data_IF_533182522824
#
_entry.id   IF_533182522824
#
_cell.length_a   1.000
_cell.length_b   1.000
_cell.length_c   1.000
_cell.angle_alpha   90.00
_cell.angle_beta   90.00
_cell.angle_gamma   90.00
#
_symmetry.space_group_name_H-M   'P 1'
#
loop_
_entity.id
_entity.type
_entity.pdbx_description
1 polymer ?
#
# COMPACT_ATOMS: atom_id res chain seq x y z
N UNK A 1 -10.35 -5.15 10.56
CA UNK A 1 -8.76 -5.43 11.35
C UNK A 1 -7.66 -5.38 10.70
N UNK A 2 -6.41 -5.04 11.64
CA UNK A 2 -5.26 -4.27 11.82
C UNK A 2 -4.61 -4.95 10.66
N UNK A 3 -3.87 -4.45 9.90
CA UNK A 3 -3.39 -4.78 8.64
C UNK A 3 -2.10 -4.20 8.42
N UNK A 4 -1.22 -5.01 7.47
CA UNK A 4 -0.23 -4.32 6.68
C UNK A 4 0.03 -5.17 5.53
N UNK A 5 0.18 -4.52 4.55
CA UNK A 5 0.67 -5.11 3.10
C UNK A 5 1.34 -4.47 2.56
N UNK A 6 2.60 -5.67 2.20
CA UNK A 6 4.00 -5.04 2.26
C UNK A 6 4.76 -5.56 1.38
N UNK A 7 5.81 -5.51 0.87
CA UNK A 7 6.21 -6.57 -0.20
C UNK A 7 7.58 -6.99 0.78
N UNK A 8 7.51 -8.84 0.93
CA UNK A 8 9.01 -8.95 1.81
C UNK A 8 10.40 -8.82 1.18
N UNK A 9 10.14 -8.58 -0.09
CA UNK A 9 11.43 -7.66 -1.17
C UNK A 9 11.95 -6.35 -0.48
N UNK A 10 10.99 -6.05 -0.31
CA UNK A 10 11.44 -4.28 -0.15
C UNK A 10 12.26 -4.24 1.33
N UNK A 11 13.74 -3.39 0.93
CA UNK A 11 14.36 -3.19 1.82
C UNK A 11 13.61 -2.50 3.28
N UNK A 12 13.44 -1.30 2.51
CA UNK A 12 12.55 -0.41 3.61
C UNK A 12 11.13 -0.71 4.12
N UNK A 13 10.74 -1.58 3.74
CA UNK A 13 9.35 -1.93 4.40
C UNK A 13 9.84 -2.93 5.31
N UNK A 14 10.47 -3.85 5.16
CA UNK A 14 11.59 -4.56 6.50
C UNK A 14 12.40 -4.01 7.31
N UNK A 15 12.67 -2.71 6.89
CA UNK A 15 13.02 -1.64 8.31
C UNK A 15 12.49 -1.24 9.26
N UNK A 16 11.53 -0.46 8.13
CA UNK A 16 9.78 -0.42 8.49
C UNK A 16 9.51 -1.33 9.62
N UNK A 17 9.11 -2.73 8.98
CA UNK A 17 8.64 -3.52 9.81
C UNK A 17 9.32 -4.12 11.02
N UNK A 18 10.50 -4.02 11.30
CA UNK A 18 11.34 -4.36 12.30
C UNK A 18 11.11 -3.14 13.35
N UNK A 19 10.97 -1.77 13.15
CA UNK A 19 10.86 -0.86 13.95
C UNK A 19 9.41 -0.44 14.63
N UNK A 20 8.35 -1.50 14.06
CA UNK A 20 7.56 -1.03 14.79
C UNK A 20 7.02 -1.32 15.91
N UNK A 21 6.24 -0.96 16.65
CA UNK A 21 6.04 -0.68 18.49
C UNK A 21 5.22 -2.81 18.03
N UNK A 22 5.32 -3.20 19.33
CA UNK A 22 3.97 -4.30 19.39
C UNK A 22 3.21 -4.00 19.02
N UNK A 23 2.75 -5.16 18.25
CA UNK A 23 1.20 -4.69 17.35
C UNK A 23 0.33 -5.95 17.36
N UNK A 24 -0.51 -6.14 16.80
CA UNK A 24 -1.57 -7.52 16.42
C UNK A 24 -1.70 -7.02 14.67
N UNK A 25 -0.98 -6.85 14.20
CA UNK A 25 -1.18 -6.72 12.61
C UNK A 25 -1.32 -7.60 12.01
N UNK A 26 -2.05 -8.20 11.05
CA UNK A 26 -1.65 -9.05 10.11
C UNK A 26 -1.07 -8.61 8.87
N UNK A 27 -0.05 -9.52 8.87
CA UNK A 27 1.00 -9.19 7.50
C UNK A 27 0.85 -9.94 6.74
N UNK A 28 0.45 -9.31 5.04
CA UNK A 28 0.69 -10.07 3.95
C UNK A 28 1.54 -9.29 2.83
N UNK A 29 2.25 -10.82 2.62
CA UNK A 29 2.95 -10.04 1.64
C UNK A 29 2.49 -9.87 0.16
N UNK A 30 2.42 -8.98 -0.33
CA UNK A 30 0.98 -9.16 -1.23
C UNK A 30 1.81 -9.42 -2.93
N UNK A 31 3.10 -10.06 -2.72
CA UNK A 31 3.89 -10.89 -3.89
C UNK A 31 3.44 -12.54 -3.51
N UNK A 32 3.23 -13.11 -2.59
CA UNK A 32 2.85 -14.13 -1.94
C UNK A 32 1.51 -14.02 -2.32
N UNK A 33 1.21 -13.22 -1.61
CA UNK A 33 -0.38 -13.25 -1.54
C UNK A 33 -0.99 -12.14 -2.29
N UNK A 34 -1.55 -12.08 -3.34
CA UNK A 34 -1.90 -10.78 -3.88
C UNK A 34 -2.61 -10.39 -3.30
N UNK A 35 -3.52 -8.91 -3.69
CA UNK A 35 -4.51 -8.06 -3.00
C UNK A 35 -5.74 -8.33 -3.78
N UNK A 36 -6.74 -9.40 -3.04
CA UNK A 36 -8.26 -9.43 -3.88
C UNK A 36 -8.51 -7.78 -3.93
N UNK A 37 -9.65 -8.02 -4.65
CA UNK A 37 -10.39 -6.83 -5.27
C UNK A 37 -11.22 -6.22 -4.18
N UNK A 38 -11.40 -7.03 -2.60
CA UNK A 38 -12.35 -6.49 -1.91
C UNK A 38 -11.73 -5.58 -0.74
N UNK A 39 -10.40 -6.53 -0.48
CA UNK A 39 -9.31 -5.63 0.01
C UNK A 39 -8.95 -4.50 -0.72
N UNK A 40 -8.56 -4.45 -2.42
CA UNK A 40 -8.62 -3.31 -2.80
C UNK A 40 -9.78 -1.97 -2.35
N UNK A 41 -10.93 -2.68 -2.93
CA UNK A 41 -11.76 -2.01 -2.35
C UNK A 41 -11.87 -1.33 -0.98
N UNK A 42 -11.82 -1.64 0.12
CA UNK A 42 -11.75 -1.49 1.72
C UNK A 42 -10.70 -0.36 1.59
N UNK A 43 -9.84 -0.78 1.02
CA UNK A 43 -8.42 0.38 1.04
C UNK A 43 -8.76 2.13 -0.06
N UNK A 44 -9.87 1.54 -0.76
CA UNK A 44 -10.38 2.74 -1.65
C UNK A 44 -11.47 3.54 -1.01
N UNK A 45 -12.15 2.85 0.07
CA UNK A 45 -12.95 3.20 1.17
C UNK A 45 -11.99 4.11 2.04
N UNK A 46 -11.41 3.85 2.32
CA UNK A 46 -10.18 4.53 3.36
C UNK A 46 -9.48 5.56 3.01
N UNK A 47 -9.03 5.66 1.75
CA UNK A 47 -8.39 6.55 0.91
C UNK A 47 -8.53 7.32 -0.06
N UNK A 48 -9.98 7.13 -0.53
CA UNK A 48 -10.80 8.25 -1.43
C UNK A 48 -10.41 8.10 -2.42
N UNK A 49 -9.26 7.42 -3.20
CA UNK A 49 -8.85 6.76 -4.28
C UNK A 49 -8.07 5.80 -4.60
N UNK A 50 -7.92 5.74 -6.19
CA UNK A 50 -7.28 4.45 -6.46
C UNK A 50 -5.80 4.67 -6.65
N UNK A 51 -6.07 6.17 -7.24
CA UNK A 51 -4.91 7.20 -7.54
C UNK A 51 -4.14 7.25 -6.35
N UNK A 52 -4.32 7.72 -5.30
CA UNK A 52 -3.41 7.33 -4.07
C UNK A 52 -2.93 6.04 -3.05
N UNK A 53 -3.78 5.29 -3.77
CA UNK A 53 -2.70 3.58 -3.62
C UNK A 53 -1.69 3.79 -4.33
N UNK A 54 -1.93 3.96 -5.52
CA UNK A 54 -1.06 3.71 -6.70
C UNK A 54 0.34 4.55 -7.08
N UNK A 55 1.60 3.68 -7.07
CA UNK A 55 2.69 3.87 -7.59
C UNK A 55 3.45 4.45 -8.87
N UNK A 56 3.42 5.27 -9.05
CA UNK A 56 4.40 6.20 -9.69
C UNK A 56 5.39 6.10 -10.24
N UNK A 57 6.05 5.15 -9.39
CA UNK A 57 7.48 4.95 -9.21
C UNK A 57 7.89 3.18 -9.57
N UNK A 58 6.93 2.66 -9.77
CA UNK A 58 6.96 1.37 -10.27
C UNK A 58 8.08 1.22 -11.54
N UNK A 59 8.47 0.45 -11.95
CA UNK A 59 9.49 0.32 -13.31
C UNK A 59 8.35 0.09 -14.45
N UNK A 60 7.32 -1.27 -14.14
CA UNK A 60 6.08 -1.12 -15.36
C UNK A 60 5.59 0.13 -15.71
N UNK A 61 5.24 1.53 -14.79
CA UNK A 61 4.89 2.46 -15.23
C UNK A 61 5.44 3.56 -15.92
N UNK A 62 7.02 3.08 -15.60
CA UNK A 62 7.93 3.65 -17.20
C UNK A 62 7.48 2.53 -18.65
N UNK A 63 7.59 1.98 -18.35
CA UNK A 63 7.92 0.83 -19.60
C UNK A 63 6.38 0.64 -20.07
N UNK A 64 5.42 1.06 -19.51
CA UNK A 64 3.99 0.81 -20.22
C UNK A 64 3.81 2.20 -20.60
N UNK A 65 4.81 3.31 -20.52
CA UNK A 65 4.35 4.74 -21.00
C UNK A 65 3.38 5.24 -19.82
N UNK A 66 3.25 5.04 -18.68
CA UNK A 66 1.55 5.21 -18.49
C UNK A 66 1.45 7.24 -18.23
N UNK A 67 2.59 7.46 -17.72
CA UNK A 67 2.91 8.72 -17.38
C UNK A 67 1.89 9.74 -18.50
N UNK A 68 2.08 9.48 -19.77
CA UNK A 68 1.58 9.80 -20.99
C UNK A 68 0.10 9.23 -21.60
N UNK A 69 -0.63 8.74 -20.49
CA UNK A 69 -2.22 8.28 -20.99
C UNK A 69 -2.90 9.12 -19.74
N UNK A 70 -3.82 9.47 -20.20
CA UNK A 70 -4.90 10.05 -19.18
C UNK A 70 -5.49 8.15 -18.34
N UNK A 71 -4.79 8.35 -17.15
CA UNK A 71 -5.32 7.59 -16.15
C UNK A 71 -6.48 7.69 -15.58
N UNK A 72 -7.77 6.96 -15.17
CA UNK A 72 -8.72 6.98 -15.20
C UNK A 72 -8.99 6.62 -13.39
N UNK A 73 -9.71 6.36 -12.82
CA UNK A 73 -10.09 5.80 -11.50
C UNK A 73 -10.03 4.21 -11.58
N UNK A 74 -10.68 3.78 -12.49
CA UNK A 74 -10.83 2.44 -12.89
C UNK A 74 -9.63 1.62 -13.42
N UNK A 75 -9.08 2.10 -14.02
CA UNK A 75 -7.60 2.26 -14.94
C UNK A 75 -6.52 1.60 -13.48
N UNK A 76 -6.48 2.92 -12.59
CA UNK A 76 -5.88 2.56 -11.16
C UNK A 76 -6.12 1.22 -10.47
N UNK A 77 -7.40 1.30 -10.75
CA UNK A 77 -7.59 -0.18 -10.04
C UNK A 77 -7.05 -1.47 -10.65
N UNK A 78 -7.62 -1.53 -11.98
CA UNK A 78 -7.26 -2.58 -12.51
C UNK A 78 -5.70 -2.88 -12.67
N UNK A 79 -4.46 -2.17 -12.86
CA UNK A 79 -3.48 -1.73 -12.82
C UNK A 79 -2.86 -2.62 -11.35
N UNK A 80 -3.52 -2.15 -10.01
CA UNK A 80 -3.04 -2.70 -8.80
C UNK A 80 -3.71 -4.10 -8.64
N UNK A 81 -4.76 -4.25 -9.42
CA UNK A 81 -5.12 -6.08 -9.52
C UNK A 81 -4.24 -6.81 -10.35
N UNK A 82 -4.01 -6.01 -11.47
CA UNK A 82 -2.99 -6.84 -12.50
C UNK A 82 -1.46 -7.04 -11.79
N UNK A 83 -0.76 -5.89 -11.31
CA UNK A 83 0.44 -6.33 -10.39
C UNK A 83 1.12 -5.30 -9.51
N UNK A 84 1.29 -6.36 -8.16
CA UNK A 84 1.02 -5.85 -6.96
C UNK A 84 2.18 -4.53 -6.89
N UNK A 85 3.37 -4.78 -7.86
CA UNK A 85 4.39 -3.41 -8.30
C UNK A 85 3.36 -2.11 -8.21
N UNK A 86 2.26 -1.66 -8.45
CA UNK A 86 1.73 -0.84 -9.16
C UNK A 86 1.16 -0.08 -7.54
N UNK A 87 0.90 -0.91 -6.29
CA UNK A 87 0.70 -0.51 -4.92
C UNK A 87 1.93 0.39 -4.33
N UNK A 88 1.62 1.39 -3.83
CA UNK A 88 2.46 2.19 -2.72
C UNK A 88 2.64 0.85 -1.78
N UNK A 89 3.72 0.92 -0.86
CA UNK A 89 3.83 0.20 -0.29
C UNK A 89 5.03 0.92 0.83
N UNK A 90 4.93 0.48 1.90
CA UNK A 90 3.77 -0.24 2.64
C UNK A 90 2.46 0.32 2.84
N UNK A 91 1.40 -0.08 2.91
CA UNK A 91 0.02 0.06 2.96
C UNK A 91 -0.12 -0.37 4.57
N UNK A 92 -0.84 0.83 5.45
CA UNK A 92 -1.01 -0.02 6.84
C UNK A 92 -2.55 0.22 6.92
N UNK A 93 -3.62 -0.28 7.85
CA UNK A 93 -4.87 -0.50 7.76
C UNK A 93 -4.98 -0.70 9.88
N UNK A 94 -5.09 0.11 10.34
CA UNK A 94 -5.08 0.42 11.92
C UNK A 94 -6.27 1.44 12.67
N UNK A 95 -7.59 0.64 12.93
CA UNK A 95 -8.36 0.84 13.65
C UNK A 95 -9.08 1.70 12.66
N UNK A 96 -9.52 1.28 11.54
CA UNK A 96 -10.32 2.12 10.12
C UNK A 96 -9.73 2.92 9.95
N UNK A 97 -8.02 3.31 9.96
CA UNK A 97 -7.49 4.31 8.84
C UNK A 97 -6.75 3.94 7.97
N UNK A 98 -6.41 4.48 7.01
CA UNK A 98 -5.01 4.07 6.47
C UNK A 98 -3.80 4.68 5.94
N UNK A 99 -2.93 4.42 5.49
CA UNK A 99 -1.45 5.44 5.88
C UNK A 99 -0.57 4.35 4.97
N UNK A 100 -0.42 4.58 3.58
CA UNK A 100 0.20 4.64 2.52
C UNK A 100 1.77 5.02 2.74
N UNK A 101 2.46 4.05 2.07
CA UNK A 101 3.53 4.09 1.71
C UNK A 101 4.68 4.29 3.06
N UNK A 102 5.86 4.76 2.56
CA UNK A 102 7.13 4.85 3.51
C UNK A 102 7.55 6.76 3.94
N UNK A 103 6.96 7.11 3.67
CA UNK A 103 7.47 8.53 4.39
C UNK A 103 7.38 8.52 5.60
N UNK A 104 8.09 9.90 5.94
CA UNK A 104 8.87 9.81 7.88
C UNK A 104 7.86 10.05 8.65
N UNK A 105 6.76 11.02 7.76
CA UNK A 105 5.26 11.38 8.33
C UNK A 105 4.40 9.93 8.78
N UNK A 106 4.36 9.45 7.34
CA UNK A 106 3.18 8.49 7.90
C UNK A 106 3.89 7.56 8.54
N UNK A 107 5.02 7.52 8.34
CA UNK A 107 5.82 6.17 9.50
C UNK A 107 5.76 6.42 11.15
N UNK A 108 5.91 7.96 11.42
CA UNK A 108 5.59 8.61 12.82
C UNK A 108 4.28 8.22 12.98
N UNK A 109 2.83 8.77 12.54
CA UNK A 109 1.52 8.27 12.27
C UNK A 109 1.33 6.88 12.52
N UNK A 110 1.94 6.18 11.72
CA UNK A 110 1.62 4.44 11.82
C UNK A 110 2.10 3.86 13.77
N UNK A 111 3.46 4.49 13.65
CA UNK A 111 3.56 4.35 15.59
C UNK A 111 3.04 4.74 16.54
N UNK A 112 2.13 6.09 16.24
CA UNK A 112 1.51 6.58 17.16
C UNK A 112 0.27 6.05 17.40
N UNK A 113 -0.09 5.40 16.11
CA UNK A 113 -1.09 4.45 15.85
C UNK A 113 -1.53 2.90 17.13
N UNK A 114 -0.44 2.18 16.92
CA UNK A 114 -0.07 0.99 17.28
C UNK A 114 0.07 1.15 19.09
N UNK A 115 0.61 2.14 19.56
CA UNK A 115 0.87 2.59 20.81
C UNK A 115 0.10 3.21 21.66
N UNK A 116 -1.14 3.46 21.03
CA UNK A 116 -2.83 3.81 22.11
C UNK A 116 -3.25 2.17 22.49
#
# INVERSE_FOLDING_TARGET
MNKIYYLASCDTCRKIIKNLPENDLVFQDIRQNPITEAELEEMYQLSGSYEALFSKKAQLYKSMDLKNKALTEADFKKYILEHYTFLSRPVFIIDGKIYIGNSQQNILQVTKALQK
#
